data_IF_627802220257
#
_entry.id   IF_627802220257
#
_cell.length_a   1.000
_cell.length_b   1.000
_cell.length_c   1.000
_cell.angle_alpha   90.00
_cell.angle_beta   90.00
_cell.angle_gamma   90.00
#
_symmetry.space_group_name_H-M   'P 1'
#
loop_
_entity.id
_entity.type
_entity.pdbx_description
1 polymer ?
#
# COMPACT_ATOMS: atom_id res chain seq x y z
N UNK A 1 -45.23 -32.67 -68.12
CA UNK A 1 -44.38 -32.95 -66.86
C UNK A 1 -45.49 -32.32 -65.55
N UNK A 2 -45.68 -32.69 -64.62
CA UNK A 2 -46.63 -32.25 -63.77
C UNK A 2 -45.94 -31.59 -62.64
N UNK A 3 -46.00 -29.74 -62.37
CA UNK A 3 -44.80 -29.43 -61.74
C UNK A 3 -45.16 -28.93 -60.75
N UNK A 4 -44.90 -30.31 -59.89
CA UNK A 4 -45.67 -30.57 -58.72
C UNK A 4 -45.07 -28.94 -58.07
N UNK A 5 -46.03 -28.22 -56.97
CA UNK A 5 -46.25 -27.25 -55.94
C UNK A 5 -45.47 -27.47 -54.26
N UNK A 6 -44.78 -28.58 -54.70
CA UNK A 6 -44.42 -28.60 -53.02
C UNK A 6 -43.59 -27.96 -52.37
N UNK A 7 -42.41 -27.35 -53.33
CA UNK A 7 -41.93 -26.73 -52.89
C UNK A 7 -42.61 -24.72 -52.24
N UNK A 8 -43.75 -24.73 -52.71
CA UNK A 8 -44.45 -23.30 -52.49
C UNK A 8 -45.61 -23.47 -51.41
N UNK A 9 -45.62 -24.76 -50.85
CA UNK A 9 -46.47 -25.14 -49.87
C UNK A 9 -46.24 -24.69 -48.39
N UNK A 10 -45.09 -24.76 -48.27
CA UNK A 10 -44.48 -24.02 -46.49
C UNK A 10 -44.65 -22.22 -47.41
N UNK A 11 -44.50 -21.88 -48.05
CA UNK A 11 -45.13 -20.47 -48.06
C UNK A 11 -46.28 -20.08 -48.28
N UNK A 12 -46.96 -21.06 -48.92
CA UNK A 12 -48.33 -20.90 -48.97
C UNK A 12 -49.03 -20.96 -47.43
N UNK A 13 -48.49 -22.07 -46.82
CA UNK A 13 -49.38 -22.01 -45.17
C UNK A 13 -48.53 -20.68 -44.75
N UNK A 14 -47.65 -19.96 -44.94
CA UNK A 14 -47.08 -18.68 -44.16
C UNK A 14 -47.53 -17.21 -44.53
N UNK A 15 -48.86 -17.70 -45.59
CA UNK A 15 -48.63 -16.13 -46.49
C UNK A 15 -48.00 -15.51 -47.07
N UNK A 16 -47.06 -15.94 -47.74
CA UNK A 16 -45.82 -15.25 -48.45
C UNK A 16 -45.52 -15.28 -49.81
N UNK A 17 -47.02 -16.03 -50.49
CA UNK A 17 -47.27 -16.16 -51.81
C UNK A 17 -47.44 -14.75 -52.55
N UNK A 18 -47.31 -14.55 -53.54
CA UNK A 18 -47.91 -13.58 -54.47
C UNK A 18 -49.02 -14.27 -54.97
N UNK A 19 -49.94 -13.36 -55.25
CA UNK A 19 -50.82 -13.75 -55.79
C UNK A 19 -51.34 -14.71 -57.20
N UNK A 20 -50.31 -14.76 -58.10
CA UNK A 20 -50.60 -15.26 -58.97
C UNK A 20 -50.26 -17.07 -58.72
N UNK A 21 -48.93 -17.12 -57.77
CA UNK A 21 -48.58 -18.37 -57.30
C UNK A 21 -49.38 -19.09 -56.28
N UNK A 22 -50.21 -17.97 -55.37
CA UNK A 22 -51.57 -18.40 -54.53
C UNK A 22 -52.22 -19.07 -55.02
N UNK A 23 -52.93 -18.65 -56.22
CA UNK A 23 -53.91 -18.95 -57.51
C UNK A 23 -53.75 -20.60 -58.01
N UNK A 24 -51.98 -20.01 -58.59
CA UNK A 24 -51.72 -21.67 -59.07
C UNK A 24 -52.24 -22.99 -58.17
N UNK A 25 -51.07 -22.47 -56.66
CA UNK A 25 -51.22 -24.13 -55.67
C UNK A 25 -52.65 -23.90 -55.69
N UNK A 26 -53.75 -23.16 -55.14
CA UNK A 26 -54.98 -23.54 -54.96
C UNK A 26 -55.67 -24.71 -56.21
N UNK A 27 -55.50 -23.61 -56.97
CA UNK A 27 -55.71 -24.65 -58.26
C UNK A 27 -55.04 -26.15 -58.57
N UNK A 28 -54.01 -26.43 -58.24
CA UNK A 28 -53.20 -27.31 -58.26
C UNK A 28 -53.60 -28.42 -56.94
N UNK A 29 -54.09 -28.06 -55.76
CA UNK A 29 -54.37 -28.52 -54.22
C UNK A 29 -56.17 -28.85 -54.97
N UNK A 30 -56.63 -28.88 -55.83
CA UNK A 30 -57.90 -28.97 -55.79
C UNK A 30 -57.79 -30.58 -56.77
N UNK A 31 -57.01 -30.67 -57.38
CA UNK A 31 -56.67 -32.08 -58.58
C UNK A 31 -55.84 -32.52 -57.86
N UNK A 32 -54.72 -32.75 -57.60
CA UNK A 32 -53.61 -33.28 -56.73
C UNK A 32 -53.93 -33.68 -55.13
N UNK A 33 -54.23 -34.90 -54.68
CA UNK A 33 -54.40 -35.15 -53.58
C UNK A 33 -53.22 -36.03 -52.96
N UNK A 34 -51.78 -35.38 -53.38
CA UNK A 34 -51.09 -36.32 -52.85
C UNK A 34 -50.13 -34.36 -52.38
N UNK A 35 -50.97 -33.43 -52.76
CA UNK A 35 -50.29 -32.60 -52.33
C UNK A 35 -50.93 -31.92 -51.25
N UNK A 36 -52.15 -32.00 -51.03
CA UNK A 36 -53.09 -31.88 -49.90
C UNK A 36 -52.56 -32.74 -48.65
N UNK A 37 -52.19 -34.15 -49.24
CA UNK A 37 -52.20 -34.80 -47.85
C UNK A 37 -50.41 -33.99 -47.56
N UNK A 38 -50.00 -33.87 -48.14
CA UNK A 38 -48.56 -32.68 -47.84
C UNK A 38 -48.54 -31.76 -47.22
N UNK A 39 -49.65 -30.91 -47.72
CA UNK A 39 -50.21 -29.79 -46.64
C UNK A 39 -50.31 -29.75 -45.47
N UNK A 40 -51.28 -31.28 -45.25
CA UNK A 40 -52.40 -31.41 -44.38
C UNK A 40 -50.97 -32.14 -43.16
N UNK A 41 -50.38 -32.65 -43.50
CA UNK A 41 -48.60 -32.91 -42.80
C UNK A 41 -48.39 -31.88 -42.41
N UNK A 42 -47.97 -30.95 -42.84
CA UNK A 42 -47.27 -29.58 -42.74
C UNK A 42 -47.92 -28.98 -41.38
N UNK A 43 -48.82 -28.49 -41.75
CA UNK A 43 -50.37 -28.25 -40.60
C UNK A 43 -49.95 -28.43 -39.55
N UNK A 44 -49.93 -30.47 -39.76
CA UNK A 44 -50.24 -31.19 -38.11
C UNK A 44 -48.74 -30.73 -37.29
N UNK A 45 -47.46 -30.73 -37.69
CA UNK A 45 -46.56 -30.43 -37.73
C UNK A 45 -46.40 -29.08 -36.82
N UNK A 46 -46.62 -27.73 -37.50
CA UNK A 46 -47.40 -26.34 -37.16
C UNK A 46 -47.86 -26.77 -36.12
N UNK A 47 -49.24 -27.28 -36.22
CA UNK A 47 -50.21 -27.32 -34.61
C UNK A 47 -49.50 -27.59 -33.48
N UNK A 48 -48.43 -28.79 -33.46
CA UNK A 48 -47.82 -29.55 -32.26
C UNK A 48 -47.01 -28.35 -31.67
N UNK A 49 -45.50 -27.93 -32.62
CA UNK A 49 -44.92 -26.83 -32.56
C UNK A 49 -46.13 -25.96 -31.76
N UNK A 50 -47.15 -24.81 -32.10
CA UNK A 50 -47.66 -23.96 -31.49
C UNK A 50 -48.32 -24.62 -29.77
N UNK A 51 -48.88 -25.62 -29.80
CA UNK A 51 -49.11 -26.19 -28.54
C UNK A 51 -48.13 -26.13 -27.81
N UNK A 52 -46.93 -26.58 -28.17
CA UNK A 52 -45.90 -27.01 -27.65
C UNK A 52 -44.92 -25.39 -27.08
N UNK A 53 -45.34 -24.62 -27.85
CA UNK A 53 -45.00 -23.56 -27.25
C UNK A 53 -45.74 -22.69 -26.09
N UNK A 54 -47.22 -22.90 -26.79
CA UNK A 54 -48.61 -22.35 -25.93
C UNK A 54 -48.23 -23.02 -24.32
N UNK A 55 -47.44 -24.53 -24.22
CA UNK A 55 -46.87 -24.99 -22.70
C UNK A 55 -45.87 -24.41 -22.05
N UNK A 56 -45.44 -23.67 -23.13
CA UNK A 56 -43.83 -23.24 -22.58
C UNK A 56 -44.26 -21.92 -21.26
N UNK A 57 -44.16 -22.09 -20.15
CA UNK A 57 -44.31 -20.67 -19.49
C UNK A 57 -43.09 -19.77 -19.41
N UNK A 58 -43.38 -18.59 -19.49
CA UNK A 58 -42.62 -17.53 -19.99
C UNK A 58 -41.70 -17.58 -18.61
N UNK A 59 -40.50 -17.42 -18.68
CA UNK A 59 -39.77 -16.98 -16.92
C UNK A 59 -40.23 -15.93 -16.45
N UNK A 60 -40.27 -15.66 -15.08
CA UNK A 60 -41.01 -14.67 -14.64
C UNK A 60 -39.58 -13.23 -14.57
N UNK A 61 -40.45 -12.36 -14.31
CA UNK A 61 -39.66 -10.79 -14.29
C UNK A 61 -38.67 -11.32 -13.75
N UNK A 62 -38.23 -12.19 -12.22
CA UNK A 62 -36.69 -12.49 -11.90
C UNK A 62 -36.03 -12.88 -12.57
N UNK A 63 -36.23 -13.87 -13.75
CA UNK A 63 -35.28 -14.37 -14.42
C UNK A 63 -33.85 -14.54 -14.52
N UNK A 64 -33.91 -12.58 -14.64
CA UNK A 64 -32.34 -12.30 -15.01
C UNK A 64 -31.81 -12.13 -14.13
N UNK A 65 -32.39 -11.53 -12.29
CA UNK A 65 -31.99 -11.38 -11.47
C UNK A 65 -31.57 -12.65 -11.07
N UNK A 66 -32.23 -13.93 -11.01
CA UNK A 66 -31.94 -15.31 -10.76
C UNK A 66 -30.14 -15.67 -11.20
N UNK A 67 -30.69 -15.84 -12.39
CA UNK A 67 -29.29 -16.27 -13.46
C UNK A 67 -28.43 -15.27 -13.27
N UNK A 68 -28.74 -14.18 -12.81
CA UNK A 68 -27.27 -13.53 -12.63
C UNK A 68 -26.78 -13.11 -11.17
N UNK A 69 -27.21 -13.69 -10.29
CA UNK A 69 -26.77 -13.87 -8.58
C UNK A 69 -25.89 -15.26 -9.10
N UNK A 70 -26.58 -16.36 -10.16
CA UNK A 70 -25.72 -17.53 -10.11
C UNK A 70 -24.33 -17.06 -10.84
N UNK A 71 -24.63 -16.07 -11.62
CA UNK A 71 -23.00 -15.85 -12.31
C UNK A 71 -22.11 -15.42 -11.52
N UNK A 72 -22.77 -14.53 -10.57
CA UNK A 72 -21.58 -13.23 -9.70
C UNK A 72 -21.71 -14.19 -8.43
N UNK A 73 -22.36 -15.42 -8.16
CA UNK A 73 -22.13 -16.38 -6.76
C UNK A 73 -20.63 -16.79 -6.70
N UNK A 74 -20.05 -17.19 -7.96
CA UNK A 74 -18.92 -17.74 -8.34
C UNK A 74 -17.48 -17.10 -7.92
N UNK A 75 -17.66 -15.54 -8.83
CA UNK A 75 -16.88 -14.68 -8.22
C UNK A 75 -16.07 -14.30 -7.42
N UNK A 76 -17.55 -13.97 -5.85
CA UNK A 76 -17.30 -13.29 -4.66
C UNK A 76 -16.51 -14.19 -3.70
N UNK A 77 -15.85 -14.67 -4.17
CA UNK A 77 -15.00 -15.52 -3.07
C UNK A 77 -13.53 -14.61 -3.01
N UNK A 78 -14.12 -13.10 -2.88
CA UNK A 78 -13.43 -12.28 -2.70
C UNK A 78 -12.64 -12.10 -0.94
N UNK A 79 -11.46 -12.84 -1.12
CA UNK A 79 -11.04 -12.89 0.48
C UNK A 79 -10.77 -11.69 0.95
N UNK A 80 -11.18 -11.19 2.51
CA UNK A 80 -11.36 -10.03 2.83
C UNK A 80 -10.05 -9.53 3.13
N UNK A 81 -9.24 -8.57 2.48
CA UNK A 81 -7.84 -8.15 2.67
C UNK A 81 -7.36 -7.35 3.68
N UNK A 82 -8.79 -7.31 4.28
CA UNK A 82 -8.07 -6.18 5.47
C UNK A 82 -8.11 -6.71 6.61
N UNK A 83 -8.17 -8.47 6.56
CA UNK A 83 -8.48 -9.06 7.99
C UNK A 83 -6.62 -9.70 7.82
N UNK A 84 -5.97 -9.77 6.50
CA UNK A 84 -4.88 -10.00 6.64
C UNK A 84 -3.65 -8.71 6.78
N UNK A 85 -3.98 -7.78 6.81
CA UNK A 85 -3.90 -6.41 6.69
C UNK A 85 -3.24 -6.38 8.43
N UNK A 86 -4.90 -6.60 9.04
CA UNK A 86 -4.42 -6.51 10.37
C UNK A 86 -3.62 -7.33 10.85
N UNK A 87 -3.41 -8.48 10.22
CA UNK A 87 -3.19 -9.94 10.85
C UNK A 87 -1.78 -9.40 10.93
N UNK A 88 -1.42 -8.91 9.60
CA UNK A 88 0.68 -8.03 9.32
C UNK A 88 0.85 -7.36 10.41
N UNK A 89 0.11 -6.50 10.22
CA UNK A 89 0.17 -5.33 11.91
C UNK A 89 0.20 -5.68 12.78
N UNK A 90 -0.30 -6.44 13.27
CA UNK A 90 -0.16 -7.55 14.59
C UNK A 90 1.14 -8.46 14.96
N UNK A 91 1.34 -8.58 13.67
CA UNK A 91 2.63 -9.28 13.85
C UNK A 91 3.93 -8.85 13.87
N UNK A 92 3.81 -7.48 13.18
CA UNK A 92 5.11 -6.65 12.89
C UNK A 92 4.96 -5.71 14.28
N UNK A 93 3.61 -5.43 15.03
CA UNK A 93 3.76 -4.73 16.54
C UNK A 93 4.51 -5.84 17.22
N UNK A 94 4.11 -7.37 17.40
CA UNK A 94 4.91 -8.10 18.29
C UNK A 94 6.49 -8.33 18.46
N UNK A 95 6.33 -8.41 16.68
CA UNK A 95 8.00 -8.69 16.13
C UNK A 95 8.84 -7.37 17.25
N UNK A 96 8.61 -6.23 17.11
CA UNK A 96 9.20 -5.06 17.26
C UNK A 96 9.04 -4.97 18.97
N UNK A 97 8.00 -5.24 19.52
CA UNK A 97 8.05 -5.72 20.71
C UNK A 97 9.43 -6.53 21.52
N UNK A 98 9.00 -7.75 21.25
CA UNK A 98 10.66 -9.04 20.92
C UNK A 98 11.34 -8.66 20.73
N UNK A 99 11.44 -7.34 19.77
CA UNK A 99 12.90 -6.84 19.30
C UNK A 99 13.64 -6.21 19.89
N UNK A 100 12.58 -5.08 20.53
CA UNK A 100 13.10 -3.72 21.73
C UNK A 100 13.99 -4.40 22.88
N UNK A 101 14.38 -5.11 23.61
CA UNK A 101 15.21 -5.83 24.49
C UNK A 101 16.43 -6.02 23.88
N UNK A 102 16.44 -6.42 22.72
CA UNK A 102 17.77 -6.94 21.69
C UNK A 102 18.37 -5.43 21.89
N UNK A 103 17.97 -4.87 20.77
CA UNK A 103 18.37 -3.64 20.39
C UNK A 103 18.62 -2.66 21.66
N UNK A 104 17.96 -2.09 22.65
CA UNK A 104 18.12 -1.67 23.83
C UNK A 104 19.38 -1.76 24.31
N UNK A 105 20.11 -3.15 24.33
CA UNK A 105 21.48 -3.30 24.92
C UNK A 105 22.64 -2.52 24.21
N UNK A 106 22.71 -2.60 23.13
CA UNK A 106 24.26 -2.15 22.51
C UNK A 106 23.68 -0.30 22.72
N UNK A 107 22.20 0.01 22.43
CA UNK A 107 22.24 1.43 22.43
C UNK A 107 22.71 2.07 24.04
N UNK A 108 22.33 0.97 25.09
CA UNK A 108 22.89 1.70 26.07
C UNK A 108 24.56 1.60 26.90
N UNK A 109 25.13 0.94 26.02
CA UNK A 109 26.14 0.70 25.70
C UNK A 109 27.15 1.68 25.25
N UNK A 110 26.47 2.49 24.00
CA UNK A 110 27.06 2.87 23.39
C UNK A 110 26.59 4.69 24.07
N UNK A 111 25.70 4.71 24.85
CA UNK A 111 25.77 6.12 25.13
C UNK A 111 26.33 6.63 26.55
N UNK A 112 26.67 4.95 27.10
CA UNK A 112 27.77 4.84 28.41
C UNK A 112 29.02 5.17 27.72
N UNK A 113 29.51 5.16 26.94
CA UNK A 113 30.64 5.76 26.29
C UNK A 113 30.38 6.93 25.91
N UNK A 114 29.64 7.28 25.16
CA UNK A 114 30.06 8.62 24.95
C UNK A 114 29.69 9.23 25.68
N UNK A 115 29.15 8.86 27.25
CA UNK A 115 28.89 9.88 28.74
C UNK A 115 30.18 9.85 29.27
N UNK A 116 30.66 8.68 29.39
CA UNK A 116 32.53 8.32 29.64
C UNK A 116 33.33 9.60 28.52
N UNK A 117 32.95 9.45 27.39
CA UNK A 117 33.73 10.76 26.70
C UNK A 117 34.20 11.79 27.03
N UNK A 118 32.48 12.06 26.82
CA UNK A 118 32.49 13.43 27.10
C UNK A 118 32.57 13.62 28.97
N UNK A 119 33.03 13.44 29.58
CA UNK A 119 33.20 13.27 31.03
C UNK A 119 34.72 13.73 31.18
N UNK A 120 35.30 12.61 30.25
CA UNK A 120 37.05 12.73 30.92
C UNK A 120 37.51 13.95 29.56
N UNK A 121 36.70 15.16 29.05
CA UNK A 121 36.64 16.17 27.87
C UNK A 121 36.57 16.74 28.76
N UNK A 122 35.47 16.99 29.47
CA UNK A 122 34.91 17.85 30.40
C UNK A 122 35.91 18.30 31.90
N UNK A 123 36.58 17.25 32.15
CA UNK A 123 37.19 16.45 33.34
C UNK A 123 38.83 17.59 32.67
N UNK A 124 39.66 17.15 31.67
CA UNK A 124 40.21 17.51 30.73
C UNK A 124 40.65 18.79 30.67
N UNK A 125 39.23 19.58 30.15
CA UNK A 125 39.22 21.34 29.66
C UNK A 125 39.55 21.78 31.26
N UNK A 126 38.49 21.34 32.41
CA UNK A 126 38.68 21.98 33.53
C UNK A 126 40.16 22.11 34.05
N UNK A 127 40.41 20.39 33.99
CA UNK A 127 42.42 21.02 34.48
C UNK A 127 43.06 21.87 33.17
N UNK A 128 42.81 21.92 32.02
CA UNK A 128 43.74 22.67 31.63
C UNK A 128 43.14 24.31 32.04
N UNK A 129 42.09 24.61 32.34
CA UNK A 129 41.40 25.59 32.44
C UNK A 129 42.17 26.20 33.97
N UNK A 130 42.41 25.54 35.18
CA UNK A 130 42.77 25.60 36.25
C UNK A 130 44.59 25.92 36.12
N UNK A 131 44.94 24.93 35.08
CA UNK A 131 46.74 25.60 35.04
C UNK A 131 46.72 26.86 33.98
N UNK A 132 45.89 27.22 33.38
CA UNK A 132 46.17 28.35 32.54
C UNK A 132 45.90 29.69 33.46
N UNK A 133 44.59 29.13 34.82
CA UNK A 133 44.38 30.59 35.62
C UNK A 133 45.56 30.44 36.68
N UNK A 134 46.37 29.69 36.98
CA UNK A 134 47.37 29.70 38.17
C UNK A 134 48.42 30.50 37.78
N UNK A 135 48.89 30.44 36.32
CA UNK A 135 49.80 31.48 35.72
C UNK A 135 49.66 32.75 36.29
N UNK A 136 49.14 33.55 36.32
CA UNK A 136 49.05 35.10 36.74
C UNK A 136 49.25 35.20 38.49
N UNK A 137 48.73 33.75 38.98
CA UNK A 137 49.25 33.84 40.74
C UNK A 137 50.89 34.00 40.95
N UNK A 138 51.45 33.10 39.87
CA UNK A 138 52.68 32.51 39.81
C UNK A 138 54.12 33.96 38.95
N UNK A 139 52.87 34.47 38.40
CA UNK A 139 53.95 35.92 37.96
C UNK A 139 53.97 37.10 39.24
N UNK A 140 52.50 37.10 39.38
CA UNK A 140 52.80 38.12 40.83
C UNK A 140 53.26 37.67 41.48
N UNK A 141 53.62 36.40 42.46
CA UNK A 141 54.12 36.07 43.54
C UNK A 141 55.49 36.03 42.85
N UNK A 142 56.27 36.06 41.64
CA UNK A 142 57.51 36.30 41.30
C UNK A 142 57.57 38.03 41.31
N UNK A 143 56.57 38.69 41.11
CA UNK A 143 56.89 40.07 41.22
C UNK A 143 56.67 40.94 42.88
N UNK A 144 55.94 40.13 43.20
CA UNK A 144 56.36 40.35 44.67
C UNK A 144 57.57 40.00 45.21
N UNK A 145 57.93 38.66 45.60
CA UNK A 145 59.37 38.60 45.82
C UNK A 145 60.53 38.98 45.41
N UNK A 146 60.48 39.63 44.21
CA UNK A 146 61.84 40.56 43.63
C UNK A 146 61.51 41.88 44.08
N UNK A 147 60.13 42.38 44.41
CA UNK A 147 60.14 43.94 44.95
C UNK A 147 60.82 43.66 46.40
N UNK A 148 59.90 42.88 47.23
CA UNK A 148 60.66 42.60 48.09
C UNK A 148 62.34 42.74 48.25
N UNK A 149 63.20 41.89 47.62
CA UNK A 149 64.18 41.68 47.80
C UNK A 149 64.57 42.91 47.39
N UNK A 150 64.33 43.58 46.46
CA UNK A 150 65.32 44.87 45.76
C UNK A 150 65.13 46.16 47.14
N UNK A 151 63.68 45.80 47.55
CA UNK A 151 63.66 47.13 48.70
C UNK A 151 64.36 46.56 49.91
N UNK A 152 64.99 45.29 50.36
CA UNK A 152 65.63 44.96 51.29
C UNK A 152 67.41 45.50 50.82
N UNK A 153 67.83 44.75 49.44
CA UNK A 153 68.73 45.80 49.19
C UNK A 153 68.77 46.88 49.32
N UNK A 154 67.91 47.47 48.93
CA UNK A 154 67.87 49.41 48.85
C UNK A 154 67.95 49.74 50.13
N UNK A 155 67.57 49.51 51.51
CA UNK A 155 67.27 49.52 52.63
C UNK A 155 69.13 49.09 53.41
N UNK A 156 69.69 48.09 52.57
CA UNK A 156 70.91 47.62 53.23
C UNK A 156 72.39 48.63 52.62
N UNK A 157 71.93 49.10 51.13
CA UNK A 157 72.84 50.26 50.45
C UNK A 157 72.83 51.23 51.41
N UNK A 158 71.09 52.12 51.53
CA UNK A 158 71.07 53.07 52.56
C UNK A 158 71.87 53.33 53.97
N UNK A 159 71.53 51.93 54.69
CA UNK A 159 71.97 52.07 55.92
C UNK A 159 73.72 51.41 55.65
N UNK A 160 74.40 51.20 54.90
CA UNK A 160 75.47 50.92 54.65
C UNK A 160 75.91 52.59 54.73
N UNK A 161 75.91 53.44 53.56
CA UNK A 161 75.96 54.89 53.23
C UNK A 161 75.54 55.56 54.71
N UNK A 162 74.64 54.93 55.30
CA UNK A 162 74.50 56.15 56.87
C UNK A 162 75.19 55.97 58.10
N UNK A 163 75.80 54.65 57.99
CA UNK A 163 77.24 54.12 58.41
C UNK A 163 78.43 54.95 58.83
N UNK A 164 78.76 55.96 59.85
CA UNK A 164 79.41 57.03 59.80
C UNK A 164 81.14 55.85 59.57
N UNK A 165 82.24 56.52 58.76
CA UNK A 165 83.12 56.15 58.46
C UNK A 165 84.18 55.62 60.38
N UNK A 166 84.02 54.61 60.47
CA UNK A 166 85.29 54.30 61.71
C UNK A 166 86.45 55.26 61.41
N UNK A 167 86.08 55.89 62.52
CA UNK A 167 87.42 56.95 62.92
C UNK A 167 88.26 55.92 63.28
N UNK A 168 89.54 55.97 62.92
CA UNK A 168 91.02 55.67 63.32
C UNK A 168 91.84 56.24 63.98
#
# INVERSE_FOLDING_TARGET
>A
MEEHVQDLLSAFMDDELNNEERKMVESHLSVCPLCRQELEELQAVQAKIKQFYDSVELPGFQFEKAVMSKIYAEENLVMNYRVFIWFFAVCILVAGFAMYPVLRKPFYVGMDIASGLANIVSSGFHIALSILSALPNLSAAIMIATSVILAVCLWLVISLLKMKPVKE
#
